data_IF_260322606446
#
_entry.id   IF_260322606446
#
_cell.length_a   1.000
_cell.length_b   1.000
_cell.length_c   1.000
_cell.angle_alpha   90.00
_cell.angle_beta   90.00
_cell.angle_gamma   90.00
#
_symmetry.space_group_name_H-M   'P 1'
#
loop_
_entity.id
_entity.type
_entity.pdbx_description
1 polymer ?
#
# COMPACT_ATOMS: atom_id res chain seq x y z
N UNK A 1 -32.26 -18.58 3.72
CA UNK A 1 -31.84 -17.87 2.82
C UNK A 1 -30.86 -19.01 1.97
N UNK A 2 -31.15 -19.32 0.27
CA UNK A 2 -30.54 -20.04 -0.76
C UNK A 2 -29.36 -19.56 -1.01
N UNK A 3 -27.73 -20.10 -1.03
CA UNK A 3 -27.05 -19.16 -1.74
C UNK A 3 -27.21 -19.40 -3.07
N UNK A 4 -27.06 -18.55 -3.59
CA UNK A 4 -26.77 -18.49 -5.55
C UNK A 4 -25.10 -18.66 -5.94
N UNK A 5 -25.09 -19.16 -7.22
CA UNK A 5 -23.26 -18.89 -7.07
C UNK A 5 -22.90 -17.29 -7.41
N UNK A 6 -23.95 -16.59 -7.42
CA UNK A 6 -23.13 -15.20 -7.50
C UNK A 6 -22.52 -14.90 -5.96
N UNK A 7 -23.55 -15.30 -4.94
CA UNK A 7 -23.18 -15.07 -3.48
C UNK A 7 -21.62 -16.03 -3.43
N UNK A 8 -21.54 -17.28 -3.55
CA UNK A 8 -20.78 -17.92 -3.23
C UNK A 8 -19.27 -17.06 -4.28
N UNK A 9 -19.44 -16.65 -5.50
CA UNK A 9 -18.23 -16.06 -5.86
C UNK A 9 -17.93 -14.84 -5.75
N UNK A 10 -18.55 -13.52 -4.79
CA UNK A 10 -18.72 -12.66 -4.67
C UNK A 10 -18.05 -12.70 -2.83
N UNK A 11 -18.57 -14.35 -2.05
CA UNK A 11 -17.69 -14.58 -0.93
C UNK A 11 -15.98 -15.36 -1.05
N UNK A 12 -16.21 -15.71 -2.43
CA UNK A 12 -14.94 -15.92 -2.32
C UNK A 12 -13.53 -15.16 -3.13
N UNK A 13 -14.41 -13.95 -3.57
CA UNK A 13 -13.64 -12.37 -4.12
C UNK A 13 -13.46 -11.68 -2.82
N UNK A 14 -14.07 -11.49 -1.76
CA UNK A 14 -13.64 -11.11 -0.88
C UNK A 14 -12.73 -11.80 0.36
N UNK A 15 -13.11 -12.77 0.30
CA UNK A 15 -12.00 -13.67 1.35
C UNK A 15 -10.37 -13.63 0.23
N UNK A 16 -10.47 -13.62 -1.20
CA UNK A 16 -9.41 -13.81 -1.67
C UNK A 16 -8.10 -12.21 -1.34
N UNK A 17 -9.08 -11.00 -1.70
CA UNK A 17 -9.00 -9.98 -1.75
C UNK A 17 -8.67 -9.20 -0.11
N UNK A 18 -8.93 -9.66 0.53
CA UNK A 18 -8.56 -9.78 1.99
C UNK A 18 -7.56 -10.51 2.86
N UNK A 19 -7.67 -11.69 1.61
CA UNK A 19 -6.18 -12.52 2.32
C UNK A 19 -4.77 -11.66 1.29
N UNK A 20 -4.85 -11.59 0.73
CA UNK A 20 -4.17 -10.01 -0.48
C UNK A 20 -3.69 -9.07 0.40
N UNK A 21 -4.70 -8.66 1.15
CA UNK A 21 -4.38 -7.66 1.71
C UNK A 21 -3.59 -7.87 2.96
N UNK A 22 -3.92 -8.37 4.10
CA UNK A 22 -3.03 -9.00 5.16
C UNK A 22 -1.98 -9.49 4.91
N UNK A 23 -1.79 -10.19 3.29
CA UNK A 23 -0.03 -10.56 3.16
C UNK A 23 0.45 -9.41 3.12
N UNK A 24 0.51 -7.92 2.02
CA UNK A 24 0.62 -6.96 1.93
C UNK A 24 1.22 -6.08 3.51
N UNK A 25 0.06 -6.47 4.28
CA UNK A 25 0.29 -6.08 5.75
C UNK A 25 1.74 -6.03 6.43
N UNK A 26 1.39 -7.47 6.35
CA UNK A 26 2.32 -8.27 7.04
C UNK A 26 3.62 -8.22 6.67
N UNK A 27 4.13 -8.24 5.12
CA UNK A 27 5.06 -8.11 4.86
C UNK A 27 5.78 -6.54 4.72
N UNK A 28 4.72 -5.86 4.77
CA UNK A 28 4.80 -4.13 5.40
C UNK A 28 5.84 -4.25 6.46
N UNK A 29 4.70 -4.57 7.70
CA UNK A 29 5.27 -5.00 8.89
C UNK A 29 6.86 -5.35 8.94
N UNK A 30 6.97 -6.41 8.05
CA UNK A 30 8.48 -7.05 8.33
C UNK A 30 9.30 -6.67 7.78
N UNK A 31 9.09 -5.86 6.78
CA UNK A 31 10.54 -4.42 6.35
C UNK A 31 10.54 -3.75 7.01
N UNK A 32 9.54 -3.32 7.96
CA UNK A 32 9.62 -2.11 8.70
C UNK A 32 10.59 -2.52 10.28
N UNK A 33 10.37 -3.95 10.61
CA UNK A 33 10.98 -4.57 12.09
C UNK A 33 12.62 -5.22 11.20
N UNK A 34 12.71 -4.63 9.95
CA UNK A 34 14.22 -5.68 9.45
C UNK A 34 14.07 -6.78 8.79
N UNK A 35 13.37 -7.71 8.75
CA UNK A 35 13.25 -8.69 8.58
C UNK A 35 13.19 -9.03 6.90
N UNK A 36 13.24 -8.11 6.40
CA UNK A 36 12.92 -8.34 4.65
C UNK A 36 13.77 -6.93 4.24
N UNK A 37 14.75 -7.24 3.38
CA UNK A 37 15.71 -6.71 2.68
C UNK A 37 14.96 -5.51 1.92
N UNK A 38 15.73 -4.26 1.80
CA UNK A 38 15.17 -3.58 0.61
C UNK A 38 15.52 -4.07 -1.17
N UNK A 39 16.41 -5.03 -0.99
CA UNK A 39 16.34 -5.49 -2.70
C UNK A 39 15.75 -6.70 -2.94
N UNK A 40 14.74 -7.11 -1.79
CA UNK A 40 13.96 -8.53 -1.75
C UNK A 40 12.76 -7.44 -1.73
N UNK A 41 12.33 -6.38 -1.63
CA UNK A 41 10.88 -5.73 -0.76
C UNK A 41 10.67 -5.23 -2.46
N UNK A 42 11.46 -4.54 -3.44
CA UNK A 42 11.67 -3.53 -4.14
C UNK A 42 11.64 -4.51 -5.74
N UNK A 43 11.99 -5.94 -5.63
CA UNK A 43 11.92 -6.46 -6.57
C UNK A 43 10.39 -7.14 -6.59
N UNK A 44 9.64 -7.69 -7.88
CA UNK A 44 8.45 -8.38 -7.95
C UNK A 44 8.08 -9.65 -7.70
N UNK A 45 7.84 -10.00 -6.44
CA UNK A 45 7.46 -10.91 -5.43
C UNK A 45 6.23 -11.19 -4.74
N UNK A 46 5.64 -12.28 -4.02
CA UNK A 46 4.76 -12.08 -3.59
C UNK A 46 3.77 -11.66 -2.39
N UNK A 47 3.93 -10.58 -2.54
CA UNK A 47 3.62 -9.20 -0.91
C UNK A 47 4.76 -8.66 -1.21
N UNK A 48 5.48 -8.15 -2.05
CA UNK A 48 6.38 -7.74 -2.21
C UNK A 48 5.90 -5.84 -2.20
N UNK A 49 6.64 -4.82 -2.42
CA UNK A 49 6.13 -3.78 -2.01
C UNK A 49 6.13 -3.37 -3.85
N UNK A 50 6.67 -3.57 -4.81
CA UNK A 50 7.11 -3.64 -6.11
C UNK A 50 5.28 -4.57 -6.57
N UNK A 51 4.75 -5.65 -5.96
CA UNK A 51 3.66 -6.44 -6.67
C UNK A 51 2.36 -5.61 -6.03
N UNK A 52 2.64 -4.75 -4.88
CA UNK A 52 1.71 -4.26 -3.85
C UNK A 52 1.56 -2.93 -5.12
N UNK A 53 2.52 -2.09 -5.33
CA UNK A 53 1.95 -0.82 -6.37
C UNK A 53 1.46 -1.55 -7.54
N UNK A 54 1.71 -2.48 -8.28
CA UNK A 54 1.18 -3.01 -9.40
C UNK A 54 -0.20 -3.57 -9.11
N UNK A 55 -0.46 -4.42 -8.45
CA UNK A 55 -2.30 -5.04 -7.54
C UNK A 55 -3.13 -4.19 -7.45
N UNK A 56 -3.05 -2.82 -7.13
CA UNK A 56 -3.25 -1.50 -6.81
C UNK A 56 -3.66 -0.92 -7.55
N UNK A 57 -2.66 -1.24 -9.14
CA UNK A 57 -2.34 -0.37 -10.03
C UNK A 57 -2.58 1.12 -9.71
N UNK A 58 -1.63 1.22 -8.57
CA UNK A 58 -0.85 2.85 -8.08
C UNK A 58 0.01 3.05 -8.91
N UNK A 59 0.45 2.36 -9.99
CA UNK A 59 1.60 2.37 -10.64
C UNK A 59 0.77 3.29 -11.74
N UNK A 60 -0.44 3.48 -12.06
CA UNK A 60 -0.58 4.72 -13.70
C UNK A 60 0.01 5.71 -13.37
N UNK A 61 0.29 6.17 -11.81
CA UNK A 61 0.67 7.56 -11.39
C UNK A 61 2.17 7.76 -11.60
N UNK A 62 3.03 6.30 -11.13
CA UNK A 62 4.14 6.43 -10.43
C UNK A 62 5.21 5.87 -11.11
N UNK A 63 6.22 6.29 -12.00
CA UNK A 63 7.35 5.79 -12.82
C UNK A 63 8.14 4.29 -12.36
N UNK A 64 8.24 3.89 -13.47
CA UNK A 64 8.40 2.08 -12.71
C UNK A 64 9.74 2.09 -12.03
N UNK A 65 11.13 3.12 -12.41
CA UNK A 65 11.83 3.61 -11.30
C UNK A 65 11.93 3.95 -10.15
N UNK A 66 10.55 4.78 -9.52
CA UNK A 66 10.58 5.51 -8.25
C UNK A 66 9.82 4.52 -7.10
N UNK A 67 10.14 3.21 -7.27
CA UNK A 67 9.65 2.41 -6.51
C UNK A 67 10.46 2.27 -5.50
N UNK A 68 11.58 2.30 -5.17
CA UNK A 68 12.49 2.14 -4.21
C UNK A 68 12.72 3.52 -3.26
N UNK A 69 12.49 4.80 -4.46
CA UNK A 69 12.05 6.20 -3.33
C UNK A 69 10.80 6.31 -3.07
N UNK A 70 9.80 5.50 -3.43
CA UNK A 70 8.45 5.27 -2.91
C UNK A 70 8.64 4.92 -1.76
N UNK A 71 9.09 3.83 -1.66
CA UNK A 71 9.30 3.23 -0.18
C UNK A 71 10.30 3.83 0.88
N UNK A 72 11.34 4.23 0.30
CA UNK A 72 12.11 5.28 0.93
C UNK A 72 11.45 6.38 1.77
N UNK A 73 10.37 7.21 0.90
CA UNK A 73 9.39 8.48 1.26
C UNK A 73 8.68 7.96 2.20
N UNK A 74 7.72 6.59 2.29
CA UNK A 74 6.66 5.98 2.82
C UNK A 74 7.51 5.55 4.21
N UNK A 75 8.36 4.95 3.79
CA UNK A 75 9.45 4.37 5.47
C UNK A 75 9.90 5.75 6.25
N UNK A 76 9.97 6.60 5.54
CA UNK A 76 10.58 8.04 6.60
C UNK A 76 9.12 8.54 6.70
N UNK A 77 8.13 8.71 6.48
CA UNK A 77 7.29 8.98 6.74
C UNK A 77 6.59 8.16 8.30
N UNK A 78 5.92 7.21 8.01
CA UNK A 78 5.72 6.13 8.95
C UNK A 78 6.44 6.00 9.89
N UNK A 79 7.45 6.43 10.17
CA UNK A 79 8.47 6.36 11.57
C UNK A 79 8.17 7.12 12.66
N UNK A 80 7.65 8.03 12.29
CA UNK A 80 6.48 9.16 13.45
C UNK A 80 5.58 9.05 13.34
N UNK A 81 5.05 8.84 14.21
CA UNK A 81 3.89 8.21 14.89
C UNK A 81 2.69 9.20 14.15
N UNK A 82 3.19 11.02 14.23
CA UNK A 82 2.46 11.84 14.16
C UNK A 82 1.79 11.77 13.01
N UNK A 83 2.60 11.25 12.41
CA UNK A 83 2.13 11.58 10.73
C UNK A 83 1.61 10.23 9.68
N UNK A 84 1.58 9.11 10.57
CA UNK A 84 1.42 7.72 10.03
C UNK A 84 -0.45 7.76 9.56
N UNK A 85 -1.19 8.71 10.14
CA UNK A 85 -2.56 9.17 9.90
C UNK A 85 -3.05 9.96 8.79
N UNK A 86 -2.01 11.12 8.39
CA UNK A 86 -2.60 12.15 7.63
C UNK A 86 -1.92 12.21 6.43
N UNK A 87 -3.24 11.18 5.46
CA UNK A 87 -3.33 11.02 4.09
C UNK A 87 -3.27 12.03 3.55
N UNK A 88 -3.42 13.44 3.81
CA UNK A 88 -3.34 14.94 2.94
C UNK A 88 -2.55 15.00 2.59
N UNK A 89 -1.53 15.31 4.11
CA UNK A 89 0.13 15.84 3.94
C UNK A 89 1.00 14.49 3.66
N UNK A 90 0.75 13.41 3.75
CA UNK A 90 1.86 12.25 2.63
C UNK A 90 1.41 12.61 1.50
N UNK A 91 0.32 12.56 1.05
CA UNK A 91 0.24 12.64 -0.55
C UNK A 91 0.29 13.99 -0.73
N UNK A 92 0.58 15.46 -0.22
CA UNK A 92 1.21 16.44 -0.60
C UNK A 92 2.84 16.18 -0.51
N UNK A 93 3.16 15.83 0.46
CA UNK A 93 4.75 14.72 0.64
C UNK A 93 5.05 14.12 -0.91
N UNK A 94 4.50 13.38 -1.36
CA UNK A 94 4.65 12.71 -2.63
C UNK A 94 4.95 13.32 -3.33
N UNK A 95 3.71 14.19 -4.18
CA UNK A 95 3.62 15.66 -4.93
C UNK A 95 5.00 16.36 -4.83
N UNK A 96 5.34 16.56 -3.70
CA UNK A 96 6.33 17.62 -3.65
C UNK A 96 7.74 16.82 -4.14
N UNK A 97 7.72 15.33 -3.87
CA UNK A 97 9.03 14.78 -3.55
C UNK A 97 9.00 14.47 -5.33
N UNK A 98 8.07 14.50 -6.08
CA UNK A 98 7.52 14.42 -7.74
C UNK A 98 7.81 12.87 -7.66
N UNK A 99 7.10 12.35 -6.89
CA UNK A 99 6.38 10.53 -7.15
C UNK A 99 5.50 10.55 -8.31
N UNK A 100 4.64 12.06 -8.40
CA UNK A 100 3.42 12.09 -9.24
C UNK A 100 3.43 13.95 -10.15
N UNK A 101 3.60 13.16 -10.98
CA UNK A 101 3.58 14.64 -11.99
C UNK A 101 2.42 15.74 -11.71
N UNK A 102 1.20 15.60 -11.85
CA UNK A 102 0.14 16.76 -11.72
C UNK A 102 -1.04 16.83 -10.77
N UNK A 103 -0.89 15.76 -10.00
CA UNK A 103 -1.98 15.26 -8.97
C UNK A 103 -1.75 14.73 -7.96
N UNK A 104 -2.22 15.36 -6.85
CA UNK A 104 -1.77 14.93 -5.24
C UNK A 104 -2.59 13.84 -5.27
N UNK A 105 -1.58 12.64 -5.17
CA UNK A 105 -1.96 11.36 -4.89
C UNK A 105 -2.28 10.41 -3.93
N UNK A 106 -4.09 11.30 -3.36
CA UNK A 106 -4.94 10.85 -2.35
C UNK A 106 -4.68 9.35 -2.14
N UNK A 107 -5.08 8.59 -2.93
CA UNK A 107 -5.77 7.32 -3.24
C UNK A 107 -4.73 6.54 -2.98
N UNK A 108 -3.44 6.73 -3.57
CA UNK A 108 -1.82 5.92 -2.88
C UNK A 108 -1.61 6.06 -2.13
N UNK A 109 -1.72 7.68 -1.33
CA UNK A 109 -0.67 7.55 -0.04
C UNK A 109 -1.86 6.89 1.00
N UNK A 110 -3.70 7.25 0.61
CA UNK A 110 -4.27 5.99 1.64
C UNK A 110 -3.91 4.80 2.04
N UNK A 111 -3.77 4.11 0.51
CA UNK A 111 -3.18 2.84 0.31
C UNK A 111 -1.94 2.55 1.02
N UNK A 112 -0.93 3.12 0.35
CA UNK A 112 0.25 3.05 1.18
C UNK A 112 0.33 2.97 3.10
N UNK A 113 -0.50 3.73 3.49
CA UNK A 113 -0.68 4.23 4.76
C UNK A 113 -1.45 2.96 5.72
N UNK A 114 -2.60 2.43 4.83
CA UNK A 114 -3.56 1.27 5.30
C UNK A 114 -2.40 -0.40 5.34
N UNK A 115 -1.21 0.17 4.54
CA UNK A 115 -0.15 -1.01 5.14
C UNK A 115 0.32 -0.66 6.54
N UNK A 116 0.13 0.60 7.31
CA UNK A 116 0.95 0.69 8.13
C UNK A 116 0.31 0.58 9.27
N UNK A 117 -1.40 1.13 9.10
CA UNK A 117 -2.25 0.96 10.08
C UNK A 117 -3.68 0.77 9.63
N UNK A 118 -3.93 -0.63 9.73
CA UNK A 118 -4.93 -0.63 8.61
C UNK A 118 -6.18 -0.85 9.57
N UNK A 119 -6.27 -0.51 10.68
CA UNK A 119 -7.41 -0.17 11.95
C UNK A 119 -7.84 0.97 11.65
N UNK A 120 -7.00 2.02 11.81
CA UNK A 120 -7.52 3.31 11.62
C UNK A 120 -7.77 4.33 10.39
N UNK A 121 -7.41 3.68 9.23
CA UNK A 121 -7.52 4.14 7.98
C UNK A 121 -9.57 3.51 7.06
N UNK A 122 -9.67 2.76 7.87
CA UNK A 122 -11.29 2.28 7.62
C UNK A 122 -12.16 3.88 8.17
N UNK A 123 -12.75 4.08 7.65
CA UNK A 123 -14.12 4.84 7.95
C UNK A 123 -14.75 4.11 8.91
N UNK A 124 -14.44 4.89 10.27
CA UNK A 124 -15.88 4.25 11.35
C UNK A 124 -17.49 4.20 10.86
#
# INVERSE_FOLDING_TARGET
MKLTAENVRAIGTFLSSYHSDLTYISKFHDYKNGKIKTADFIQKGKGSFKSFINDFRVARNIDKDETEKLLGLTTSWVKTESNALRIDEFAEHLKQSGISRDKTPHSLASKILFLNNPINILPN
#
